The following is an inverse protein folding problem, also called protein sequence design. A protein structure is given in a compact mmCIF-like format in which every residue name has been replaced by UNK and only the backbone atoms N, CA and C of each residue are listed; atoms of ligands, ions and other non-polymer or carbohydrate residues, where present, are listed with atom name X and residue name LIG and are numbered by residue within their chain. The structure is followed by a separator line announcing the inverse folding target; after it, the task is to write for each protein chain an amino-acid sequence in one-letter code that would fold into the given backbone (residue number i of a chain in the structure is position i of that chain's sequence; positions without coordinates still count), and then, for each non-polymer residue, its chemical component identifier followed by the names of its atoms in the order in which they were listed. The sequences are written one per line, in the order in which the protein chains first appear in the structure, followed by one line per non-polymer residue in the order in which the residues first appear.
data_IF_939895242168
#
_entry.id   IF_939895242168
#
_cell.length_a   1.000
_cell.length_b   1.000
_cell.length_c   1.000
_cell.angle_alpha   90.00
_cell.angle_beta   90.00
_cell.angle_gamma   90.00
#
_symmetry.space_group_name_H-M   'P 1'
#
loop_
_entity.id
_entity.type
_entity.pdbx_description
1 polymer ?
#
# COMPACT_ATOMS: atom_id res chain seq x y z
N UNK A 1 39.83 0.10 8.66
CA UNK A 1 38.36 0.10 8.59
C UNK A 1 37.69 0.99 9.51
N UNK A 2 37.21 1.98 9.01
CA UNK A 2 36.14 2.63 9.89
C UNK A 2 34.85 1.84 9.84
N UNK A 3 34.29 2.16 11.46
CA UNK A 3 33.16 1.40 11.84
C UNK A 3 32.07 1.80 12.01
N UNK A 4 30.93 1.81 11.21
CA UNK A 4 29.56 2.67 11.39
C UNK A 4 29.20 2.50 13.29
N UNK A 5 28.89 3.29 13.60
CA UNK A 5 27.89 3.65 14.91
C UNK A 5 26.49 2.78 15.34
N UNK A 6 26.32 2.47 13.70
CA UNK A 6 25.14 2.01 13.50
C UNK A 6 24.82 0.32 12.98
N UNK A 7 23.99 -0.78 13.45
CA UNK A 7 23.57 -1.60 13.44
C UNK A 7 23.39 -1.68 12.14
N UNK A 8 24.38 -2.44 11.45
CA UNK A 8 24.40 -2.24 10.01
C UNK A 8 23.77 -3.87 9.66
N UNK A 9 22.92 -4.42 8.20
CA UNK A 9 22.87 -5.22 8.00
C UNK A 9 22.89 -5.12 6.51
N UNK A 10 23.45 -6.60 5.46
CA UNK A 10 23.77 -6.16 4.03
C UNK A 10 22.92 -7.24 3.28
N UNK A 11 21.94 -7.35 2.52
CA UNK A 11 21.74 -8.63 2.06
C UNK A 11 21.95 -8.31 0.42
N UNK A 12 22.74 -9.10 0.13
CA UNK A 12 22.99 -9.04 -1.43
C UNK A 12 21.75 -9.68 -2.47
N UNK A 13 21.58 -9.33 -4.06
CA UNK A 13 20.52 -9.40 -4.56
C UNK A 13 19.48 -10.70 -4.78
N UNK A 14 20.33 -11.71 -4.07
CA UNK A 14 19.88 -13.11 -4.32
C UNK A 14 19.20 -13.45 -2.73
N UNK A 15 19.13 -12.65 -1.87
CA UNK A 15 19.00 -13.01 -0.70
C UNK A 15 17.86 -11.67 -0.10
N UNK A 16 16.95 -10.88 -1.12
CA UNK A 16 16.14 -9.84 -0.49
C UNK A 16 14.95 -10.46 -1.70
N UNK A 17 13.78 -10.17 -1.19
CA UNK A 17 12.63 -9.85 -2.53
C UNK A 17 12.49 -8.55 -2.01
N UNK A 18 11.84 -7.85 -3.26
CA UNK A 18 10.91 -6.50 -3.25
C UNK A 18 9.96 -6.59 -3.69
N UNK A 19 9.12 -6.37 -3.15
CA UNK A 19 7.65 -6.49 -3.08
C UNK A 19 6.65 -4.79 -3.36
N UNK A 20 5.61 -4.53 -3.55
CA UNK A 20 5.04 -3.85 -3.72
C UNK A 20 3.79 -3.68 -3.63
N UNK A 21 2.68 -2.93 -2.87
CA UNK A 21 1.43 -3.04 -2.99
C UNK A 21 0.73 -1.78 -2.81
N UNK A 22 -0.41 -1.81 -2.85
CA UNK A 22 -1.38 -0.44 -2.41
C UNK A 22 -2.56 -0.96 -1.83
N UNK A 23 -3.33 -0.01 -1.05
CA UNK A 23 -4.49 0.33 -0.46
C UNK A 23 -5.43 0.79 -1.52
N UNK A 24 -6.17 0.13 -2.00
CA UNK A 24 -7.07 0.99 -2.96
C UNK A 24 -8.07 0.87 -2.46
N UNK A 25 -9.05 2.72 -2.32
CA UNK A 25 -9.34 3.24 -1.31
C UNK A 25 -10.79 3.60 -2.73
N UNK A 26 -12.49 2.96 -2.78
CA UNK A 26 -13.10 3.89 -3.44
C UNK A 26 -13.86 5.19 -2.69
N UNK A 27 -13.80 5.88 -3.40
CA UNK A 27 -13.83 7.52 -2.49
C UNK A 27 -15.11 7.86 -2.90
N UNK A 28 -15.51 7.47 -4.00
CA UNK A 28 -16.69 7.83 -4.97
C UNK A 28 -17.97 8.28 -4.23
N UNK A 29 -18.44 7.42 -2.78
CA UNK A 29 -19.63 7.28 -2.14
C UNK A 29 -19.16 7.53 -0.54
N UNK A 30 -19.33 8.21 0.55
CA UNK A 30 -19.39 8.03 1.69
C UNK A 30 -20.25 7.11 2.40
N UNK A 31 -20.18 6.04 3.47
CA UNK A 31 -18.85 5.76 4.24
C UNK A 31 -17.38 5.07 2.72
N UNK A 32 -16.34 5.89 2.83
CA UNK A 32 -14.77 5.25 1.89
C UNK A 32 -14.93 3.76 2.20
N UNK A 33 -14.42 3.30 0.95
CA UNK A 33 -14.44 1.65 1.03
C UNK A 33 -13.24 0.98 0.46
N UNK A 34 -12.54 -0.13 1.07
CA UNK A 34 -11.44 -0.50 0.57
C UNK A 34 -11.13 -1.78 0.15
N UNK A 35 -10.55 -2.11 -1.13
CA UNK A 35 -10.00 -3.49 -1.61
C UNK A 35 -9.74 -4.40 -0.87
N UNK A 36 -10.21 -5.53 -0.29
CA UNK A 36 -9.28 -6.69 0.08
C UNK A 36 -9.19 -7.88 -0.70
N UNK A 37 -8.55 -8.95 -0.84
CA UNK A 37 -8.52 -10.29 -1.17
C UNK A 37 -8.76 -11.14 -0.19
N UNK A 38 -9.75 -11.64 -0.98
CA UNK A 38 -10.20 -13.32 -0.25
C UNK A 38 -9.43 -14.48 -0.92
N UNK A 39 -8.38 -15.38 -0.07
CA UNK A 39 -8.23 -16.16 -0.64
C UNK A 39 -8.86 -17.55 -0.01
N UNK A 40 -9.71 -18.15 -0.95
CA UNK A 40 -10.91 -18.72 -0.85
C UNK A 40 -10.31 -19.95 -0.01
N UNK A 41 -9.38 -20.47 -0.65
CA UNK A 41 -8.75 -22.34 -0.11
C UNK A 41 -8.31 -21.92 1.48
N UNK A 42 -8.23 -20.75 1.89
CA UNK A 42 -7.70 -21.03 3.20
C UNK A 42 -8.69 -20.22 4.16
N UNK A 43 -9.86 -19.56 3.76
CA UNK A 43 -10.90 -18.60 3.93
C UNK A 43 -9.94 -17.16 4.43
N UNK A 44 -9.22 -16.70 4.25
CA UNK A 44 -8.11 -15.65 4.62
C UNK A 44 -8.42 -14.30 3.69
N UNK A 45 -8.42 -13.19 4.29
CA UNK A 45 -8.29 -11.94 3.80
C UNK A 45 -6.94 -10.89 3.76
N UNK A 46 -6.96 -10.74 2.73
CA UNK A 46 -5.18 -9.89 2.27
C UNK A 46 -5.13 -9.00 1.95
N UNK A 47 -3.88 -7.90 2.08
CA UNK A 47 -4.12 -7.24 0.94
C UNK A 47 -2.90 -7.03 -0.66
N UNK A 48 -3.85 -6.41 -0.83
CA UNK A 48 -2.60 -6.68 -2.88
C UNK A 48 -1.40 -6.14 -2.54
N UNK A 49 -0.71 -7.30 -3.52
CA UNK A 49 0.92 -6.88 -3.48
C UNK A 49 1.68 -7.87 -4.34
N UNK A 50 2.51 -7.86 -4.85
CA UNK A 50 3.22 -8.80 -5.44
C UNK A 50 4.57 -8.29 -5.90
N UNK A 51 5.27 -8.94 -6.53
CA UNK A 51 7.09 -8.92 -6.87
C UNK A 51 6.93 -7.43 -7.47
N UNK A 52 8.45 -6.92 -7.65
CA UNK A 52 8.99 -5.82 -8.47
C UNK A 52 9.38 -6.89 -9.41
N UNK A 53 9.09 -6.55 -10.31
CA UNK A 53 10.07 -7.00 -11.93
C UNK A 53 11.39 -6.05 -12.36
N UNK A 54 12.31 -6.85 -12.85
CA UNK A 54 13.21 -6.07 -13.24
C UNK A 54 13.42 -4.96 -14.31
N UNK A 55 13.84 -3.87 -13.63
CA UNK A 55 13.74 -2.26 -14.57
C UNK A 55 12.29 -1.70 -14.20
N UNK A 56 11.26 -2.15 -13.37
CA UNK A 56 9.88 -1.79 -13.33
C UNK A 56 10.03 -0.77 -11.74
N UNK A 57 9.70 0.09 -11.69
CA UNK A 57 9.65 1.53 -10.55
C UNK A 57 8.94 0.70 -9.62
N UNK A 58 8.87 0.88 -8.35
CA UNK A 58 7.91 0.89 -7.02
C UNK A 58 6.52 1.36 -7.00
N UNK A 59 6.62 2.40 -7.79
CA UNK A 59 4.79 2.76 -7.95
C UNK A 59 4.09 1.65 -9.61
N UNK A 60 5.27 1.58 -10.60
CA UNK A 60 4.57 0.58 -11.14
C UNK A 60 4.11 -1.06 -11.05
N UNK A 61 4.64 -1.58 -10.09
CA UNK A 61 4.72 -2.70 -9.52
C UNK A 61 3.50 -2.68 -8.29
N UNK A 62 3.45 -1.75 -7.52
CA UNK A 62 2.17 -1.75 -7.03
C UNK A 62 0.99 -1.84 -7.88
N UNK A 63 0.97 -0.38 -8.79
CA UNK A 63 -0.34 -0.77 -9.56
C UNK A 63 -0.85 -1.85 -10.60
N UNK A 64 0.56 -2.33 -11.01
CA UNK A 64 0.43 -3.70 -11.50
C UNK A 64 -0.50 -4.66 -11.04
N UNK A 65 0.47 -5.08 -9.69
CA UNK A 65 -0.07 -6.03 -9.21
C UNK A 65 -1.45 -5.99 -8.57
N UNK A 66 -1.51 -4.62 -7.85
CA UNK A 66 -3.23 -4.42 -7.95
C UNK A 66 -4.11 -4.92 -9.13
N UNK A 67 -3.70 -4.84 -10.17
CA UNK A 67 -4.83 -5.30 -11.07
C UNK A 67 -4.71 -6.46 -11.51
N UNK A 68 -3.50 -7.42 -11.47
CA UNK A 68 -3.13 -8.42 -11.69
C UNK A 68 -4.09 -9.06 -10.53
N UNK A 69 -4.16 -8.92 -9.32
CA UNK A 69 -5.30 -9.77 -8.18
C UNK A 69 -5.93 -9.50 -8.13
N UNK A 70 -6.62 -8.32 -8.11
CA UNK A 70 -8.13 -7.51 -7.89
C UNK A 70 -8.79 -6.98 -8.88
N UNK A 71 -8.39 -7.12 -10.44
CA UNK A 71 -8.82 -6.71 -11.52
C UNK A 71 -9.03 -4.78 -11.66
N UNK A 72 -8.77 -4.51 -10.65
CA UNK A 72 -9.36 -2.58 -10.44
C UNK A 72 -8.62 -2.41 -11.07
N UNK A 73 -8.55 -1.22 -11.83
CA UNK A 73 -7.77 -0.33 -12.57
C UNK A 73 -7.74 0.89 -11.43
N UNK A 74 -6.15 1.67 -10.96
CA UNK A 74 -6.67 2.63 -9.64
C UNK A 74 -4.99 3.34 -9.96
N UNK A 75 -4.97 4.43 -9.15
CA UNK A 75 -4.01 5.64 -9.50
C UNK A 75 -3.55 5.57 -8.07
N UNK A 76 -2.16 5.88 -8.01
CA UNK A 76 -1.99 6.31 -6.49
C UNK A 76 -2.54 7.85 -6.59
N UNK A 77 -2.95 7.84 -4.30
CA UNK A 77 -3.58 8.89 -4.18
C UNK A 77 -2.87 9.39 -3.46
N UNK A 78 -2.40 10.81 -3.93
CA UNK A 78 -1.43 11.56 -3.32
C UNK A 78 -2.44 12.00 -1.47
N UNK A 79 -1.63 11.65 -0.51
CA UNK A 79 -1.49 12.14 0.11
C UNK A 79 -0.96 12.86 0.87
N UNK A 80 -1.32 13.46 2.37
CA UNK A 80 -0.31 14.26 3.23
C UNK A 80 0.05 13.40 4.26
N UNK A 81 0.63 13.60 4.60
CA UNK A 81 1.57 12.71 5.07
C UNK A 81 3.32 13.21 5.84
N UNK A 82 3.75 12.44 6.93
CA UNK A 82 5.48 13.06 7.45
C UNK A 82 6.35 11.91 6.77
N UNK A 83 7.53 12.16 6.02
CA UNK A 83 8.51 11.49 5.38
C UNK A 83 9.58 11.96 5.42
N UNK A 84 10.51 11.13 5.78
CA UNK A 84 12.24 11.22 5.07
C UNK A 84 12.50 11.72 4.04
N UNK A 85 12.14 11.55 3.18
CA UNK A 85 11.96 12.01 1.76
C UNK A 85 12.21 13.40 1.73
N UNK A 86 12.84 13.99 0.90
CA UNK A 86 13.67 15.41 1.11
C UNK A 86 12.95 16.07 -0.26
N UNK A 87 12.02 17.41 0.19
CA UNK A 87 11.13 17.85 -1.38
C UNK A 87 12.41 17.99 -2.02
N UNK A 88 11.99 18.51 -3.10
CA UNK A 88 13.04 18.57 -4.67
C UNK A 88 13.82 20.39 -4.31
N UNK A 89 12.84 20.66 -3.28
CA UNK A 89 13.57 22.40 -2.75
C UNK A 89 14.00 22.49 -1.42
N UNK A 90 14.58 21.10 -0.28
CA UNK A 90 14.54 21.07 0.70
C UNK A 90 16.65 21.52 0.22
N UNK A 91 17.05 22.03 1.31
CA UNK A 91 18.73 22.41 1.32
C UNK A 91 19.44 21.18 1.23
N UNK A 92 20.53 21.16 0.54
CA UNK A 92 21.27 19.77 0.74
C UNK A 92 21.86 19.35 1.47
N UNK A 93 21.86 20.28 2.93
CA UNK A 93 22.26 20.18 3.83
C UNK A 93 20.95 20.06 4.97
N UNK A 94 19.88 19.50 4.58
CA UNK A 94 18.54 18.87 5.63
C UNK A 94 18.49 18.41 6.39
N UNK A 95 17.97 18.37 7.92
CA UNK A 95 17.98 17.49 8.19
C UNK A 95 17.60 16.27 8.44
N UNK A 96 17.96 14.82 8.47
CA UNK A 96 17.49 13.32 8.92
C UNK A 96 16.46 13.35 9.82
N UNK A 97 15.43 14.14 9.55
CA UNK A 97 14.32 14.30 10.05
C UNK A 97 12.86 13.76 9.51
N UNK A 98 11.89 13.19 10.30
CA UNK A 98 10.33 13.25 9.19
C UNK A 98 9.93 14.50 9.28
N UNK A 99 9.41 15.18 8.00
CA UNK A 99 9.06 16.06 7.78
C UNK A 99 7.67 16.32 6.84
N UNK A 100 6.67 17.08 7.41
CA UNK A 100 5.01 16.69 6.71
C UNK A 100 5.67 17.31 5.50
N UNK A 101 4.83 16.65 4.34
CA UNK A 101 4.32 16.80 2.80
C UNK A 101 3.28 16.83 2.61
N UNK A 102 2.99 17.64 1.70
CA UNK A 102 1.58 17.82 1.19
C UNK A 102 1.32 16.95 0.16
N UNK A 103 0.11 16.08 -0.30
CA UNK A 103 -0.32 15.31 -1.57
C UNK A 103 0.88 14.52 -2.50
N UNK A 104 2.10 13.40 -1.30
CA UNK A 104 3.06 13.30 -2.12
C UNK A 104 1.98 11.86 -2.63
N UNK A 105 3.02 10.71 -3.42
CA UNK A 105 2.38 9.50 -3.44
C UNK A 105 3.58 8.52 -3.12
N UNK A 106 4.63 8.53 -2.25
CA UNK A 106 5.32 7.96 -1.92
C UNK A 106 5.05 6.94 -1.21
N UNK A 107 5.95 5.87 -0.75
CA UNK A 107 5.66 5.02 0.18
C UNK A 107 4.68 5.00 1.39
N UNK A 108 4.00 5.03 1.75
CA UNK A 108 3.74 5.16 3.36
C UNK A 108 3.85 4.26 4.91
N UNK A 109 4.41 3.29 4.03
CA UNK A 109 5.06 2.25 4.82
C UNK A 109 5.86 1.06 4.06
N UNK A 110 6.93 0.73 4.83
CA UNK A 110 7.25 -0.58 4.57
C UNK A 110 7.34 -1.66 5.54
N UNK A 111 7.15 -3.21 4.98
CA UNK A 111 7.12 -4.30 5.74
C UNK A 111 8.36 -4.71 5.84
N UNK A 112 9.23 -5.52 7.02
CA UNK A 112 10.09 -6.34 6.22
C UNK A 112 9.85 -7.66 7.09
N UNK A 113 9.75 -8.47 6.39
CA UNK A 113 9.74 -10.38 6.57
C UNK A 113 10.90 -10.76 6.66
N UNK A 114 11.56 -11.37 7.35
CA UNK A 114 12.53 -12.26 7.64
C UNK A 114 11.94 -13.55 6.45
N UNK A 115 13.12 -14.40 5.64
CA UNK A 115 12.87 -15.48 4.44
C UNK A 115 14.04 -16.62 5.13
N UNK A 116 14.09 -17.77 4.56
CA UNK A 116 15.34 -18.39 4.48
C UNK A 116 15.85 -18.09 5.98
N UNK A 117 14.84 -18.62 6.66
CA UNK A 117 15.31 -18.88 8.14
C UNK A 117 16.14 -17.38 8.78
N UNK A 118 16.15 -16.58 8.59
CA UNK A 118 16.44 -15.29 8.74
C UNK A 118 17.82 -14.72 7.70
N UNK A 119 18.37 -15.62 7.22
CA UNK A 119 19.37 -15.20 5.72
C UNK A 119 19.23 -14.39 4.76
N UNK A 120 17.82 -14.12 4.43
CA UNK A 120 16.78 -13.20 3.78
C UNK A 120 16.09 -12.15 4.36
N UNK A 121 15.53 -11.30 3.32
CA UNK A 121 14.43 -10.55 3.75
C UNK A 121 13.70 -10.36 2.78
N UNK A 122 12.51 -9.77 2.97
CA UNK A 122 11.46 -9.38 2.12
C UNK A 122 10.88 -7.97 2.34
N UNK A 123 10.85 -7.60 1.66
CA UNK A 123 10.53 -5.93 1.44
C UNK A 123 9.44 -5.47 0.76
N UNK A 124 8.38 -4.89 1.73
CA UNK A 124 6.83 -4.74 0.96
C UNK A 124 6.71 -3.32 0.96
N UNK A 125 6.85 -2.47 -0.02
CA UNK A 125 6.12 -1.16 -0.10
C UNK A 125 4.85 -0.54 -0.37
N UNK A 126 4.28 -0.25 0.48
CA UNK A 126 3.01 -0.10 0.83
C UNK A 126 2.80 1.20 0.03
N UNK A 127 1.69 1.85 -0.38
CA UNK A 127 1.42 2.96 -1.31
C UNK A 127 -0.59 3.46 -1.05
N UNK A 128 -0.82 4.30 -1.36
CA UNK A 128 -2.33 4.76 -0.81
C UNK A 128 -2.57 5.15 -2.90
N UNK A 129 -3.50 4.58 -2.94
CA UNK A 129 -4.04 4.58 -4.18
C UNK A 129 -6.09 4.23 -4.01
N UNK A 130 -6.36 4.77 -5.51
CA UNK A 130 -7.92 5.31 -5.37
C UNK A 130 -8.01 4.59 -6.63
N UNK A 131 -9.33 3.81 -7.25
CA UNK A 131 -9.61 3.56 -7.89
C UNK A 131 -9.95 4.47 -9.29
N UNK A 132 -9.38 3.64 -10.45
CA UNK A 132 -9.73 4.70 -11.36
C UNK A 132 -11.09 4.09 -12.64
N UNK A 133 -11.95 5.63 -12.51
CA UNK A 133 -13.28 5.63 -13.01
C UNK A 133 -14.54 5.27 -12.41
N UNK A 134 -15.71 5.01 -12.84
CA UNK A 134 -17.02 4.65 -11.67
C UNK A 134 -16.28 3.11 -12.39
N UNK A 135 -16.49 2.15 -10.98
CA UNK A 135 -15.94 0.70 -11.19
C UNK A 135 -17.48 0.05 -11.80
N UNK A 136 -17.56 -0.59 -13.18
CA UNK A 136 -18.67 -1.45 -13.76
C UNK A 136 -18.86 -2.50 -12.45
N UNK A 137 -19.24 -2.22 -11.29
CA UNK A 137 -19.87 -3.26 -10.57
C UNK A 137 -20.84 -3.79 -10.76
N UNK A 138 -21.28 -5.74 -11.14
CA UNK A 138 -22.19 -6.22 -11.64
C UNK A 138 -23.54 -5.87 -10.58
N UNK A 139 -22.67 -5.93 -9.08
CA UNK A 139 -23.52 -6.06 -7.88
C UNK A 139 -23.32 -5.36 -7.04
N UNK A 140 -24.40 -4.20 -6.94
CA UNK A 140 -24.30 -3.12 -5.66
C UNK A 140 -24.04 -3.61 -4.19
N UNK A 141 -24.46 -4.77 -4.39
CA UNK A 141 -24.71 -5.70 -2.74
C UNK A 141 -22.91 -6.28 -2.45
N UNK A 142 -22.72 -6.56 -3.64
CA UNK A 142 -21.65 -7.72 -3.38
C UNK A 142 -19.99 -7.05 -4.04
N UNK A 143 -19.79 -6.31 -4.69
CA UNK A 143 -18.60 -5.59 -5.12
C UNK A 143 -16.91 -6.53 -5.29
N UNK A 144 -17.76 -7.59 -6.35
CA UNK A 144 -17.08 -8.71 -6.56
C UNK A 144 -16.39 -8.17 -7.57
N UNK A 145 -15.06 -8.42 -7.97
CA UNK A 145 -14.15 -8.18 -9.42
C UNK A 145 -13.86 -9.82 -9.39
N UNK A 146 -14.52 -10.36 -10.44
CA UNK A 146 -13.93 -11.60 -11.22
C UNK A 146 -12.68 -11.21 -11.95
N UNK A 147 -11.75 -10.40 -12.26
CA UNK A 147 -10.54 -10.47 -12.81
C UNK A 147 -9.43 -10.52 -11.57
N UNK A 148 -8.53 -11.30 -11.81
CA UNK A 148 -7.62 -11.19 -11.27
C UNK A 148 -6.36 -12.19 -10.95
N UNK A 149 -5.69 -12.84 -10.21
CA UNK A 149 -5.76 -14.23 -10.56
C UNK A 149 -6.84 -15.30 -9.80
N UNK A 150 -7.13 -16.32 -10.27
CA UNK A 150 -8.07 -17.51 -9.74
C UNK A 150 -8.40 -17.73 -8.54
N UNK A 151 -7.22 -17.37 -7.99
CA UNK A 151 -6.95 -18.01 -6.52
C UNK A 151 -8.03 -17.13 -5.33
N UNK A 152 -7.74 -15.87 -5.83
CA UNK A 152 -8.38 -14.94 -5.04
C UNK A 152 -9.82 -14.26 -5.52
N UNK A 153 -10.60 -13.50 -4.57
CA UNK A 153 -12.01 -12.90 -4.87
C UNK A 153 -11.27 -11.30 -4.16
N UNK A 154 -11.46 -10.68 -5.23
CA UNK A 154 -11.75 -9.19 -4.37
C UNK A 154 -12.84 -8.42 -4.23
N UNK A 155 -12.83 -7.76 -2.75
CA UNK A 155 -14.23 -7.23 -2.51
C UNK A 155 -14.00 -5.70 -1.60
N UNK A 156 -14.66 -4.65 -2.16
CA UNK A 156 -14.77 -3.16 -0.86
C UNK A 156 -15.65 -3.76 0.21
N UNK A 157 -14.91 -3.38 1.08
CA UNK A 157 -15.48 -2.91 2.48
C UNK A 157 -15.28 -1.66 3.04
N UNK A 158 -16.44 -1.35 3.93
CA UNK A 158 -16.10 0.04 4.72
C UNK A 158 -15.40 0.08 5.59
N UNK A 159 -14.34 1.23 5.68
CA UNK A 159 -12.76 0.66 6.37
C UNK A 159 -12.73 -0.06 7.75
N UNK A 160 -13.77 0.29 8.85
CA UNK A 160 -13.19 -0.27 9.54
C UNK A 160 -13.59 -1.73 9.77
N UNK A 161 -14.48 -2.01 8.78
CA UNK A 161 -15.17 -3.24 8.47
C UNK A 161 -13.80 -3.91 8.13
N UNK A 162 -12.78 -3.49 6.98
CA UNK A 162 -11.86 -4.15 6.19
C UNK A 162 -11.01 -4.44 7.18
N UNK A 163 -10.60 -3.48 8.01
CA UNK A 163 -9.57 -3.78 9.31
C UNK A 163 -10.16 -5.04 9.96
N UNK A 164 -11.50 -5.45 10.74
CA UNK A 164 -12.08 -6.28 11.31
C UNK A 164 -11.39 -7.86 10.04
N UNK A 165 -12.17 -7.78 8.81
CA UNK A 165 -11.26 -8.48 8.27
C UNK A 165 -10.46 -9.32 7.96
N UNK A 166 -9.26 -8.44 7.58
CA UNK A 166 -8.00 -8.92 7.36
C UNK A 166 -7.61 -9.59 8.21
N UNK A 167 -6.91 -10.88 7.86
CA UNK A 167 -6.57 -12.12 9.00
C UNK A 167 -5.20 -12.01 9.36
N UNK A 168 -4.45 -11.04 9.48
CA UNK A 168 -3.13 -10.70 9.93
C UNK A 168 -3.10 -9.50 10.75
N UNK A 169 -2.87 -9.19 11.80
CA UNK A 169 -3.09 -7.98 11.93
C UNK A 169 -1.87 -6.96 11.47
N UNK A 170 -0.39 -7.76 11.27
CA UNK A 170 0.14 -6.29 10.64
C UNK A 170 0.15 -6.09 9.20
N UNK A 171 -0.97 -6.99 8.54
CA UNK A 171 -2.13 -5.79 7.22
C UNK A 171 -3.03 -4.83 8.13
N UNK A 172 -3.47 -5.50 8.89
CA UNK A 172 -4.05 -4.86 10.10
C UNK A 172 -3.81 -3.45 10.56
N UNK A 173 -2.30 -2.97 10.58
CA UNK A 173 -1.50 -1.67 11.03
C UNK A 173 -1.56 -1.02 10.03
N UNK A 174 -0.97 -1.83 8.90
CA UNK A 174 -1.17 -0.89 7.28
C UNK A 174 -1.86 -0.49 6.94
N UNK A 175 -3.11 -1.20 6.90
CA UNK A 175 -4.69 -0.94 6.40
C UNK A 175 -4.95 0.57 7.53
N UNK A 176 -4.96 0.26 9.04
CA UNK A 176 -5.20 1.65 10.10
C UNK A 176 -4.89 2.74 9.70
N UNK A 177 -3.06 2.45 9.20
CA UNK A 177 -2.48 3.80 8.54
C UNK A 177 -2.90 4.17 7.95
N UNK A 178 -3.33 3.84 6.44
CA UNK A 178 -3.44 4.59 5.32
C UNK A 178 -4.59 4.84 5.83
N UNK A 179 -5.89 4.75 6.41
CA UNK A 179 -7.22 5.21 6.25
C UNK A 179 -6.84 6.31 7.36
N UNK A 180 -5.69 6.70 8.14
CA UNK A 180 -5.75 8.19 9.02
C UNK A 180 -4.80 9.07 8.06
N UNK A 181 -4.36 8.52 7.13
CA UNK A 181 -3.66 9.59 6.15
C UNK A 181 -4.60 10.05 5.40
N UNK A 182 -5.41 9.00 4.86
CA UNK A 182 -6.82 9.62 3.63
C UNK A 182 -7.32 10.46 4.49
N UNK A 183 -8.17 10.23 5.63
CA UNK A 183 -8.74 11.06 6.70
C UNK A 183 -8.21 12.42 6.85
N UNK A 184 -7.10 12.71 7.48
CA UNK A 184 -6.33 13.94 7.58
C UNK A 184 -6.49 14.60 6.32
N UNK A 185 -5.87 13.97 4.93
CA UNK A 185 -5.40 14.16 3.70
C UNK A 185 -7.19 15.50 3.47
N UNK A 186 -8.31 14.84 3.46
CA UNK A 186 -9.67 14.94 3.38
C UNK A 186 -10.30 15.87 4.04
N UNK A 187 -10.09 15.73 5.54
CA UNK A 187 -10.67 16.49 6.34
C UNK A 187 -9.84 18.14 6.25
N UNK A 188 -8.88 18.36 5.82
CA UNK A 188 -7.29 19.69 5.71
C UNK A 188 -8.01 20.30 4.17
N UNK A 189 -8.29 19.06 3.21
CA UNK A 189 -8.47 20.25 2.01
C UNK A 189 -9.97 20.52 2.26
N UNK A 190 -11.10 19.72 3.15
CA UNK A 190 -12.44 20.79 3.06
C UNK A 190 -12.34 22.07 4.32
N UNK A 191 -11.15 22.00 5.38
CA UNK A 191 -11.59 23.29 5.89
C UNK A 191 -10.44 24.12 5.02
N UNK A 192 -9.97 24.45 4.38
CA UNK A 192 -9.44 25.18 3.54
C UNK A 192 -10.37 25.99 2.01
N UNK A 193 -11.66 25.61 2.07
CA UNK A 193 -12.13 26.25 1.23
C UNK A 193 -13.08 27.44 2.14
#
# INVERSE_FOLDING_TARGET
MAVSNFVTSQYPSEAFVESCGAIVFDLSKEPAKVCLLHYQALDEWYLAKGRRNCGESRQEAALREVLEETGVRCRLLPVDMPTRAPAPDDDANAPDVAAERRAIIEPFTLTIRSIDQGDGVKLIWWYVATVEGRPDWKDEEEGVTAGGEAQFIAKFFVCDEAVEKLTFENDRKVLRKAIDLVRKTTSESQSAK
#
